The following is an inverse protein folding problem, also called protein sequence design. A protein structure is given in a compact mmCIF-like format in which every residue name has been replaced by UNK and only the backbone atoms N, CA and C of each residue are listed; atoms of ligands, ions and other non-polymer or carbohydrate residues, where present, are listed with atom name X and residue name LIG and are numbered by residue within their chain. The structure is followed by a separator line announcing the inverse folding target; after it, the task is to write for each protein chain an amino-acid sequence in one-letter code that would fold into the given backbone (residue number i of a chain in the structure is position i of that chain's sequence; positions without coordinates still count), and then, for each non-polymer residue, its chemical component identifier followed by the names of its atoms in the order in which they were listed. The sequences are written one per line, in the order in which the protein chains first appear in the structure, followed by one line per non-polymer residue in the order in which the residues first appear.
data_IF_648198310497
#
_entry.id   IF_648198310497
#
_cell.length_a   1.000
_cell.length_b   1.000
_cell.length_c   1.000
_cell.angle_alpha   90.00
_cell.angle_beta   90.00
_cell.angle_gamma   90.00
#
_symmetry.space_group_name_H-M   'P 1'
#
loop_
_entity.id
_entity.type
_entity.pdbx_description
1 polymer ?
#
# COMPACT_ATOMS: atom_id res chain seq x y z
N UNK A 1 4.06 10.27 -23.27
CA UNK A 1 5.47 9.85 -22.43
C UNK A 1 5.67 8.54 -22.46
N UNK A 2 6.91 8.44 -22.71
CA UNK A 2 7.41 7.07 -23.37
C UNK A 2 7.65 5.97 -21.70
N UNK A 3 7.41 4.88 -21.62
CA UNK A 3 7.61 4.23 -20.27
C UNK A 3 9.05 3.66 -20.93
N UNK A 4 9.81 3.46 -19.20
CA UNK A 4 11.02 3.18 -20.04
C UNK A 4 11.50 2.33 -18.61
N UNK A 5 11.20 1.75 -17.33
CA UNK A 5 11.11 0.83 -16.74
C UNK A 5 10.74 1.00 -15.97
N UNK A 6 10.63 -1.02 -15.45
CA UNK A 6 9.39 -1.31 -14.24
C UNK A 6 10.63 -1.42 -13.15
N UNK A 7 10.05 -0.98 -11.98
CA UNK A 7 11.11 -1.51 -10.57
C UNK A 7 10.41 -1.26 -8.79
N UNK A 8 11.07 -1.86 -8.17
CA UNK A 8 10.51 -1.55 -7.06
C UNK A 8 9.46 -2.51 -6.66
N UNK A 9 9.12 -3.39 -7.04
CA UNK A 9 7.93 -4.55 -6.43
C UNK A 9 8.10 -4.77 -4.94
N UNK A 10 6.40 -4.62 -4.71
CA UNK A 10 6.29 -4.32 -3.24
C UNK A 10 5.14 -5.05 -3.09
N UNK A 11 4.86 -6.07 -2.03
CA UNK A 11 4.04 -6.55 -2.13
C UNK A 11 3.35 -6.44 -0.30
N UNK A 12 1.82 -6.52 0.26
CA UNK A 12 1.69 -7.07 1.47
C UNK A 12 0.74 -7.85 1.18
N UNK A 13 0.47 -8.41 2.85
CA UNK A 13 -0.40 -9.38 2.74
C UNK A 13 -1.72 -7.88 3.16
N UNK A 14 -3.68 -8.28 2.64
CA UNK A 14 -4.13 -7.39 2.75
C UNK A 14 -5.07 -8.01 3.92
N UNK A 15 -5.30 -7.69 4.96
CA UNK A 15 -6.64 -8.30 5.87
C UNK A 15 -8.10 -7.63 5.29
N UNK A 16 -8.67 -7.84 5.11
CA UNK A 16 -10.14 -7.44 4.16
C UNK A 16 -11.07 -7.19 4.92
N UNK A 17 -10.96 -7.64 6.39
CA UNK A 17 -11.68 -7.45 7.64
C UNK A 17 -11.40 -6.26 8.23
N UNK A 18 -10.09 -6.54 8.40
CA UNK A 18 -9.04 -4.73 9.23
C UNK A 18 -9.37 -3.82 8.34
N UNK A 19 -9.58 -4.05 6.99
CA UNK A 19 -9.11 -2.98 6.15
C UNK A 19 -7.36 -2.64 5.42
N UNK A 20 -6.48 -3.36 6.18
CA UNK A 20 -5.05 -3.12 6.91
C UNK A 20 -4.11 -4.12 6.18
N UNK A 21 -2.82 -3.58 6.08
CA UNK A 21 -1.51 -4.59 5.43
C UNK A 21 -1.00 -4.91 6.43
N UNK A 22 -0.23 -6.24 5.85
CA UNK A 22 0.73 -6.63 6.73
C UNK A 22 2.35 -5.91 6.68
N UNK A 23 3.31 -6.24 7.25
CA UNK A 23 4.88 -6.23 6.65
C UNK A 23 4.58 -6.13 5.42
N UNK A 24 5.47 -4.98 4.35
CA UNK A 24 5.66 -5.05 2.99
C UNK A 24 7.03 -5.76 2.68
N UNK A 25 6.73 -6.65 1.75
CA UNK A 25 7.91 -7.63 1.05
C UNK A 25 8.37 -6.97 -0.41
N UNK A 26 9.57 -7.08 -0.21
CA UNK A 26 9.84 -6.65 -2.05
C UNK A 26 10.09 -7.92 -2.88
N UNK A 27 9.33 -7.53 -3.63
CA UNK A 27 9.51 -8.80 -4.57
C UNK A 27 11.07 -8.51 -5.51
N UNK A 28 11.78 -9.21 -5.74
CA UNK A 28 13.15 -9.19 -6.33
C UNK A 28 12.66 -9.90 -7.78
N UNK A 29 13.21 -10.10 -8.74
CA UNK A 29 13.62 -10.35 -9.96
C UNK A 29 12.00 -10.24 -10.90
N UNK A 30 11.17 -9.22 -10.53
CA UNK A 30 10.40 -8.97 -11.78
C UNK A 30 10.72 -8.60 -13.22
N UNK A 31 10.54 -9.41 -13.92
CA UNK A 31 11.26 -8.54 -15.47
C UNK A 31 10.02 -8.20 -16.44
N UNK A 32 8.75 -8.46 -16.26
CA UNK A 32 7.49 -8.16 -17.28
C UNK A 32 6.66 -7.85 -15.89
N UNK A 33 5.02 -6.92 -16.26
CA UNK A 33 4.22 -6.89 -15.33
C UNK A 33 3.00 -6.42 -16.75
N UNK A 34 1.99 -7.20 -17.11
CA UNK A 34 0.82 -6.72 -18.00
C UNK A 34 -0.49 -6.94 -16.77
N UNK A 35 -0.90 -5.92 -17.40
CA UNK A 35 -1.73 -5.35 -16.48
C UNK A 35 -3.38 -4.86 -17.94
N UNK A 36 -4.25 -5.89 -17.32
CA UNK A 36 -5.00 -6.19 -17.91
C UNK A 36 -6.52 -5.55 -17.14
N UNK A 37 -7.18 -4.38 -17.62
CA UNK A 37 -8.32 -4.04 -16.28
C UNK A 37 -9.44 -3.58 -17.27
N UNK A 38 -10.83 -4.36 -16.67
CA UNK A 38 -12.33 -4.98 -17.81
C UNK A 38 -13.01 -3.65 -16.99
N UNK A 39 -13.52 -3.32 -17.94
CA UNK A 39 -14.98 -2.48 -17.83
C UNK A 39 -16.08 -2.99 -17.75
N UNK A 40 -17.36 -2.65 -17.25
CA UNK A 40 -18.45 -3.03 -17.84
C UNK A 40 -18.63 -2.32 -19.05
N UNK A 41 -19.99 -3.12 -20.26
CA UNK A 41 -20.13 -2.45 -20.97
C UNK A 41 -21.65 -2.74 -21.44
N UNK A 42 -22.89 -2.18 -20.40
CA UNK A 42 -23.75 -2.20 -20.52
C UNK A 42 -24.55 -0.71 -20.67
N UNK A 43 -25.25 -1.24 -22.12
CA UNK A 43 -25.67 0.21 -22.80
C UNK A 43 -27.37 -0.16 -22.74
N UNK A 44 -27.52 1.32 -21.90
CA UNK A 44 -29.27 1.30 -21.62
C UNK A 44 -29.89 2.03 -23.20
N UNK A 45 -30.61 1.51 -23.55
CA UNK A 45 -31.32 2.29 -24.44
C UNK A 45 -32.75 2.36 -24.40
N UNK A 46 -33.08 3.63 -25.09
CA UNK A 46 -34.95 4.65 -24.63
C UNK A 46 -34.81 4.89 -26.37
N UNK A 47 -35.43 4.70 -27.13
CA UNK A 47 -36.63 5.14 -27.83
C UNK A 47 -35.62 4.77 -29.07
N UNK A 48 -34.85 4.10 -29.09
CA UNK A 48 -33.67 3.76 -30.52
C UNK A 48 -32.60 4.71 -29.60
N UNK A 49 -31.76 5.36 -28.93
CA UNK A 49 -31.31 5.70 -28.51
C UNK A 49 -30.10 5.46 -26.83
N UNK A 50 -29.18 5.23 -27.17
CA UNK A 50 -28.34 5.40 -26.16
C UNK A 50 -28.27 6.10 -24.85
N UNK A 51 -29.33 5.90 -23.87
CA UNK A 51 -29.51 7.00 -22.63
C UNK A 51 -28.34 6.70 -21.52
N UNK A 52 -27.79 5.48 -21.50
CA UNK A 52 -26.90 4.84 -20.56
C UNK A 52 -25.91 4.49 -20.62
N UNK A 53 -24.73 4.11 -20.12
CA UNK A 53 -23.68 3.41 -20.45
C UNK A 53 -22.61 2.92 -19.59
N UNK A 54 -23.14 1.86 -18.76
CA UNK A 54 -22.18 1.42 -17.68
C UNK A 54 -20.78 1.32 -18.26
N UNK A 55 -19.75 2.00 -17.35
CA UNK A 55 -18.49 2.02 -17.59
C UNK A 55 -17.53 1.48 -16.38
N UNK A 56 -18.29 1.45 -15.12
CA UNK A 56 -17.65 1.01 -13.88
C UNK A 56 -16.65 -0.10 -13.71
N UNK A 57 -15.79 -0.45 -13.00
CA UNK A 57 -14.29 -1.07 -13.68
C UNK A 57 -15.57 -3.04 -12.97
N UNK A 58 -14.81 -3.72 -13.70
CA UNK A 58 -15.55 -4.91 -13.42
C UNK A 58 -14.67 -5.74 -12.92
N UNK A 59 -13.51 -5.77 -13.79
CA UNK A 59 -12.38 -7.22 -12.86
C UNK A 59 -11.28 -6.76 -13.57
N UNK A 60 -10.10 -7.11 -12.99
CA UNK A 60 -8.58 -7.01 -13.45
C UNK A 60 -7.83 -8.17 -14.00
N UNK A 61 -6.98 -8.08 -14.55
CA UNK A 61 -6.12 -9.46 -14.70
C UNK A 61 -4.81 -9.07 -14.45
N UNK A 62 -3.73 -9.35 -14.13
CA UNK A 62 -2.28 -9.11 -13.94
C UNK A 62 -1.56 -10.09 -14.31
N UNK A 63 -0.71 -10.55 -14.64
CA UNK A 63 0.08 -11.33 -15.23
C UNK A 63 1.46 -11.21 -14.85
N UNK A 64 2.48 -11.18 -13.87
CA UNK A 64 3.99 -11.23 -13.38
C UNK A 64 4.32 -11.73 -13.73
N UNK A 65 5.45 -11.62 -15.16
CA UNK A 65 7.06 -12.84 -15.07
C UNK A 65 7.86 -11.81 -14.52
N UNK A 66 8.65 -13.37 -13.69
CA UNK A 66 9.66 -13.39 -12.74
C UNK A 66 10.70 -14.32 -13.59
N UNK A 67 12.18 -13.33 -13.05
CA UNK A 67 12.99 -14.49 -13.45
C UNK A 67 13.38 -14.84 -12.12
N UNK A 68 14.15 -16.39 -11.87
CA UNK A 68 14.54 -16.74 -10.84
C UNK A 68 14.27 -16.52 -9.42
N UNK A 69 13.13 -16.71 -9.50
CA UNK A 69 12.52 -15.80 -7.95
C UNK A 69 12.52 -16.72 -6.67
N UNK A 70 12.94 -15.91 -5.80
CA UNK A 70 12.98 -16.71 -4.81
C UNK A 70 11.92 -17.47 -4.03
N UNK A 71 11.68 -18.53 -4.59
CA UNK A 71 10.52 -19.73 -4.02
C UNK A 71 9.95 -19.05 -2.80
N UNK A 72 10.58 -18.61 -1.87
CA UNK A 72 10.15 -18.65 -0.46
C UNK A 72 9.15 -17.49 -0.47
N UNK A 73 9.22 -16.25 -1.35
CA UNK A 73 8.44 -15.25 -1.25
C UNK A 73 7.44 -15.76 -2.24
N UNK A 74 7.50 -16.58 -3.23
CA UNK A 74 6.41 -16.50 -4.37
C UNK A 74 5.50 -17.50 -3.48
N UNK A 75 5.64 -18.49 -3.19
CA UNK A 75 5.05 -19.37 -2.34
C UNK A 75 3.56 -19.02 -0.94
N UNK A 76 4.26 -18.24 -0.59
CA UNK A 76 3.34 -17.34 0.43
C UNK A 76 2.19 -16.84 -0.35
N UNK A 77 2.35 -15.92 -1.39
CA UNK A 77 1.67 -15.70 -2.36
C UNK A 77 0.48 -15.94 -3.11
N UNK A 78 0.74 -17.24 -3.25
CA UNK A 78 -0.49 -18.28 -3.55
C UNK A 78 -0.98 -19.52 -2.58
N UNK A 79 -0.72 -19.08 -1.60
CA UNK A 79 -1.13 -19.41 -0.09
C UNK A 79 -0.48 -20.93 -0.17
N UNK A 80 0.65 -21.13 -0.57
CA UNK A 80 1.55 -22.55 -0.80
C UNK A 80 2.50 -22.48 0.80
N UNK A 81 2.56 -23.56 1.63
CA UNK A 81 3.46 -23.50 2.22
C UNK A 81 4.81 -23.85 2.42
N UNK A 82 5.61 -23.27 2.88
CA UNK A 82 7.28 -23.32 2.84
C UNK A 82 7.85 -24.23 4.39
N UNK A 83 8.31 -25.04 4.54
CA UNK A 83 9.11 -25.86 5.57
C UNK A 83 10.68 -26.24 5.34
N UNK A 84 11.47 -25.54 6.30
CA UNK A 84 12.50 -26.27 5.83
C UNK A 84 13.00 -27.79 6.29
N UNK A 85 13.77 -28.57 5.31
CA UNK A 85 14.06 -29.73 4.92
C UNK A 85 15.20 -30.18 5.42
N UNK A 86 15.92 -31.07 6.38
CA UNK A 86 17.28 -31.42 6.26
C UNK A 86 17.83 -32.62 6.11
N UNK A 87 18.70 -32.47 5.02
CA UNK A 87 19.24 -34.11 5.09
C UNK A 87 20.71 -34.11 5.18
N UNK A 88 21.17 -35.32 5.47
CA UNK A 88 22.88 -35.74 5.40
C UNK A 88 23.36 -35.85 3.85
N UNK A 89 24.40 -35.36 3.27
CA UNK A 89 24.79 -35.86 2.58
C UNK A 89 26.63 -36.52 2.45
N UNK A 90 26.96 -37.18 1.98
CA UNK A 90 28.52 -37.65 2.55
C UNK A 90 29.23 -37.02 4.06
N UNK A 91 28.14 -36.92 4.87
CA UNK A 91 28.56 -36.74 6.29
C UNK A 91 28.63 -35.19 6.73
N UNK A 92 28.14 -34.49 5.87
CA UNK A 92 27.17 -33.13 6.25
C UNK A 92 26.14 -32.71 6.23
N UNK A 93 25.65 -32.22 7.20
CA UNK A 93 24.00 -31.54 6.91
C UNK A 93 23.63 -30.69 6.19
N UNK A 94 22.95 -30.58 5.31
CA UNK A 94 22.23 -29.70 4.10
C UNK A 94 21.02 -29.70 4.70
N UNK A 95 21.16 -28.20 4.55
CA UNK A 95 19.58 -27.48 4.97
C UNK A 95 19.33 -26.96 3.88
N UNK A 96 17.90 -26.82 3.32
CA UNK A 96 17.02 -26.33 1.92
C UNK A 96 15.36 -26.21 2.95
N UNK A 97 14.59 -25.23 1.89
CA UNK A 97 13.74 -25.24 1.33
C UNK A 97 12.42 -26.15 0.68
N UNK A 98 11.60 -26.28 1.28
CA UNK A 98 10.65 -27.20 0.64
C UNK A 98 9.33 -26.52 0.45
N UNK A 99 9.08 -26.39 -0.91
CA UNK A 99 7.61 -26.18 -0.77
C UNK A 99 6.57 -26.88 -1.15
N UNK A 100 5.01 -26.77 -0.65
CA UNK A 100 4.01 -27.79 -0.52
C UNK A 100 3.18 -26.91 -0.81
N UNK A 101 2.62 -27.41 -2.30
CA UNK A 101 1.35 -27.42 -2.84
C UNK A 101 -0.11 -28.13 -2.60
N UNK A 102 -1.00 -27.78 -2.12
CA UNK A 102 -2.08 -28.63 -1.74
C UNK A 102 -3.17 -28.15 -2.16
N UNK A 103 -4.32 -28.98 -2.58
CA UNK A 103 -5.63 -28.71 -3.00
C UNK A 103 -6.84 -27.45 -2.14
N UNK A 104 -6.07 -27.46 -1.09
CA UNK A 104 -6.66 -26.15 -0.25
C UNK A 104 -6.08 -25.22 0.11
N UNK A 105 -4.91 -24.95 -0.87
CA UNK A 105 -4.16 -23.54 -0.96
C UNK A 105 -5.13 -22.53 -1.52
N UNK A 106 -5.18 -21.76 -0.45
CA UNK A 106 -6.15 -20.06 -1.14
C UNK A 106 -5.22 -19.14 -0.88
N UNK A 107 -5.24 -18.47 -2.23
CA UNK A 107 -4.06 -17.58 -2.28
C UNK A 107 -4.60 -16.08 -1.25
N UNK A 108 -3.58 -15.51 -1.09
CA UNK A 108 -3.79 -14.19 0.04
C UNK A 108 -4.00 -13.69 -0.65
N UNK A 109 -5.04 -12.34 -0.38
CA UNK A 109 -5.29 -11.27 -0.52
C UNK A 109 -4.59 -10.07 -0.27
N UNK A 110 -3.78 -9.24 -1.47
CA UNK A 110 -1.99 -8.65 -1.63
C UNK A 110 -2.73 -7.34 -1.85
N UNK A 111 -2.57 -6.06 -1.44
CA UNK A 111 -1.62 -4.45 -2.17
C UNK A 111 -0.37 -5.08 -2.89
N UNK A 112 -0.37 -4.91 -3.60
CA UNK A 112 0.69 -4.67 -5.16
C UNK A 112 1.25 -3.36 -5.23
N UNK A 113 2.29 -2.93 -5.44
CA UNK A 113 2.80 -2.17 -5.85
C UNK A 113 4.06 -1.99 -6.82
N UNK A 114 4.52 -0.89 -7.65
CA UNK A 114 5.61 -1.25 -8.40
C UNK A 114 5.86 0.49 -9.04
N UNK A 115 7.08 1.05 -9.11
CA UNK A 115 7.75 2.00 -9.47
C UNK A 115 7.77 1.75 -11.37
N UNK A 116 7.01 2.53 -12.04
CA UNK A 116 6.82 2.85 -13.66
C UNK A 116 7.77 3.99 -13.71
N UNK A 117 8.85 4.11 -14.87
CA UNK A 117 9.74 5.44 -15.02
C UNK A 117 9.59 5.74 -16.16
N UNK A 118 9.23 7.24 -16.36
CA UNK A 118 8.28 7.73 -17.48
C UNK A 118 9.23 8.79 -17.96
N UNK A 119 9.73 8.65 -19.03
CA UNK A 119 10.56 9.82 -19.83
C UNK A 119 9.65 11.36 -20.74
N UNK A 120 9.59 12.44 -20.07
CA UNK A 120 8.80 13.45 -20.73
C UNK A 120 9.59 13.28 -22.23
N UNK A 121 9.45 13.24 -23.75
CA UNK A 121 10.07 13.37 -24.85
C UNK A 121 10.17 15.00 -24.83
N UNK A 122 9.85 15.83 -24.53
CA UNK A 122 9.98 16.88 -24.76
C UNK A 122 10.87 17.77 -23.84
N UNK A 123 10.74 17.62 -22.81
CA UNK A 123 11.76 18.20 -21.66
C UNK A 123 13.11 17.17 -21.01
N UNK A 124 13.04 16.36 -21.33
CA UNK A 124 13.82 14.85 -21.06
C UNK A 124 13.52 14.44 -19.40
N UNK A 125 12.64 15.37 -18.78
CA UNK A 125 12.63 14.82 -17.08
C UNK A 125 11.57 14.09 -17.01
N UNK A 126 12.67 13.07 -15.88
CA UNK A 126 12.12 12.05 -15.50
C UNK A 126 11.09 11.91 -14.50
N UNK A 127 10.10 10.92 -14.31
CA UNK A 127 9.05 10.79 -13.23
C UNK A 127 8.87 9.38 -13.08
N UNK A 128 9.16 9.09 -11.78
CA UNK A 128 8.77 8.34 -11.28
C UNK A 128 6.76 7.70 -10.53
N UNK A 129 6.16 6.84 -11.59
CA UNK A 129 5.20 6.71 -10.93
C UNK A 129 4.83 5.56 -9.96
N UNK A 130 4.49 5.83 -9.07
CA UNK A 130 4.06 4.59 -8.25
C UNK A 130 2.80 4.15 -8.64
N UNK A 131 2.33 2.23 -8.97
CA UNK A 131 1.41 2.45 -9.39
C UNK A 131 0.84 1.20 -8.10
N UNK A 132 -0.20 1.05 -7.43
CA UNK A 132 -0.94 0.38 -6.38
C UNK A 132 -1.92 -0.09 -6.76
N UNK A 133 -2.45 -1.78 -6.76
CA UNK A 133 -3.17 -1.95 -6.80
C UNK A 133 -3.70 -2.70 -5.23
N UNK A 134 -4.90 -1.92 -4.79
CA UNK A 134 -4.64 -2.26 -3.34
C UNK A 134 -5.41 -3.77 -2.70
N UNK A 135 -6.47 -4.75 -3.65
CA UNK A 135 -6.55 -5.90 -3.98
C UNK A 135 -6.37 -6.90 -4.61
N UNK A 136 -5.17 -7.77 -4.92
CA UNK A 136 -5.22 -8.69 -5.89
C UNK A 136 -4.66 -9.91 -4.80
N UNK A 137 -5.01 -11.08 -6.21
CA UNK A 137 -5.00 -12.87 -5.55
C UNK A 137 -4.36 -13.04 -7.07
N UNK A 138 -3.32 -13.75 -6.44
CA UNK A 138 -2.47 -14.94 -7.49
C UNK A 138 -3.27 -15.78 -7.35
N UNK A 139 -3.55 -16.83 -8.36
CA UNK A 139 -3.88 -17.97 -8.02
C UNK A 139 -3.16 -18.90 -8.72
N UNK A 140 -2.60 -18.33 -10.07
CA UNK A 140 -1.82 -19.32 -11.44
C UNK A 140 -0.66 -18.76 -11.13
N UNK A 141 0.35 -20.39 -11.47
CA UNK A 141 1.40 -20.21 -12.15
C UNK A 141 2.00 -20.76 -13.02
N UNK A 142 2.59 -20.38 -14.10
CA UNK A 142 2.59 -21.28 -15.43
C UNK A 142 4.34 -21.30 -15.53
N UNK A 143 5.06 -22.15 -15.79
CA UNK A 143 6.62 -22.95 -15.72
C UNK A 143 6.27 -23.40 -16.91
N UNK A 144 7.55 -23.14 -17.92
CA UNK A 144 7.77 -23.10 -18.62
C UNK A 144 9.23 -23.95 -18.49
N UNK A 145 9.57 -25.34 -18.83
CA UNK A 145 10.89 -26.36 -18.54
C UNK A 145 11.23 -26.47 -19.76
N UNK A 146 12.20 -25.90 -20.66
CA UNK A 146 13.07 -27.00 -21.97
C UNK A 146 14.17 -27.27 -21.53
N UNK A 147 14.81 -28.45 -21.90
CA UNK A 147 16.24 -28.90 -21.54
C UNK A 147 17.13 -27.79 -22.62
N UNK A 148 18.41 -27.54 -21.79
CA UNK A 148 19.12 -27.15 -22.91
C UNK A 148 19.75 -27.22 -24.70
N UNK A 149 19.27 -26.88 -25.80
CA UNK A 149 20.00 -27.42 -26.64
C UNK A 149 20.40 -26.56 -27.43
N UNK A 150 21.97 -26.20 -27.27
CA UNK A 150 23.35 -25.84 -27.96
C UNK A 150 22.91 -24.06 -27.56
N UNK A 151 21.89 -23.24 -27.20
CA UNK A 151 21.80 -21.75 -26.74
C UNK A 151 21.08 -21.89 -25.65
N UNK A 152 21.38 -20.68 -24.95
CA UNK A 152 21.09 -21.09 -22.94
C UNK A 152 19.77 -19.86 -23.82
N UNK A 153 18.31 -20.56 -22.99
CA UNK A 153 17.32 -19.98 -22.97
C UNK A 153 16.94 -20.00 -21.21
N UNK A 154 17.05 -18.65 -21.18
CA UNK A 154 16.29 -18.50 -19.70
C UNK A 154 14.77 -19.03 -20.15
N UNK A 155 14.52 -19.52 -18.34
CA UNK A 155 13.05 -19.66 -18.23
C UNK A 155 12.18 -18.59 -17.41
N UNK A 156 10.91 -18.44 -17.17
CA UNK A 156 10.81 -17.30 -16.50
C UNK A 156 8.89 -17.95 -15.88
N UNK A 157 9.10 -17.82 -14.62
CA UNK A 157 7.70 -18.17 -14.28
C UNK A 157 6.80 -16.95 -14.36
N UNK A 158 5.66 -17.55 -14.63
CA UNK A 158 4.73 -16.39 -14.60
C UNK A 158 3.55 -16.64 -13.72
N UNK A 159 3.29 -15.33 -12.80
CA UNK A 159 2.34 -15.50 -12.14
C UNK A 159 0.84 -14.69 -12.92
N UNK A 160 -0.17 -15.37 -12.27
CA UNK A 160 -1.61 -14.83 -12.99
C UNK A 160 -2.74 -14.52 -11.39
N UNK A 161 -2.87 -13.44 -11.25
CA UNK A 161 -3.83 -12.93 -10.69
C UNK A 161 -4.89 -11.92 -11.28
N UNK A 162 -5.99 -11.92 -10.13
CA UNK A 162 -7.01 -11.56 -10.74
C UNK A 162 -6.89 -9.69 -9.69
N UNK A 163 -7.45 -8.90 -9.94
CA UNK A 163 -7.55 -7.56 -9.06
C UNK A 163 -8.99 -7.51 -9.27
N UNK A 164 -9.14 -7.21 -7.90
CA UNK A 164 -10.41 -6.58 -7.05
C UNK A 164 -10.55 -5.36 -6.57
N UNK A 165 -11.80 -4.41 -6.74
CA UNK A 165 -11.74 -3.25 -6.28
C UNK A 165 -11.99 -3.14 -4.52
N UNK A 166 -11.85 -2.32 -3.72
CA UNK A 166 -11.85 -2.09 -2.36
C UNK A 166 -13.35 -1.83 -2.47
N UNK A 167 -14.12 -2.01 -1.05
CA UNK A 167 -15.74 -1.40 -1.04
C UNK A 167 -15.76 -0.31 -1.03
N UNK A 168 -15.02 0.65 -1.20
CA UNK A 168 -14.79 1.87 -1.79
C UNK A 168 -15.02 2.16 -3.07
N UNK A 169 -14.79 1.41 -4.13
CA UNK A 169 -15.00 0.88 -5.33
C UNK A 169 -13.75 0.84 -6.14
N UNK A 170 -12.28 1.31 -5.37
CA UNK A 170 -10.80 1.76 -5.40
C UNK A 170 -9.92 0.55 -5.83
N UNK A 171 -9.33 0.74 -6.98
CA UNK A 171 -9.14 -0.87 -7.44
C UNK A 171 -7.59 -0.62 -7.88
N UNK A 172 -7.54 0.76 -8.19
CA UNK A 172 -5.98 1.58 -8.30
C UNK A 172 -5.63 2.69 -8.14
N UNK A 173 -4.60 2.89 -7.71
CA UNK A 173 -4.08 4.26 -6.97
C UNK A 173 -2.43 4.83 -7.76
N UNK A 174 -2.37 5.39 -8.52
CA UNK A 174 -1.61 6.64 -8.90
C UNK A 174 -1.01 7.16 -8.02
N UNK A 175 0.57 7.61 -7.89
CA UNK A 175 1.26 8.51 -7.15
C UNK A 175 2.23 8.99 -8.24
N UNK A 176 2.49 10.51 -8.36
CA UNK A 176 3.68 11.24 -9.33
C UNK A 176 4.66 11.77 -8.21
N UNK A 177 6.10 11.11 -8.24
CA UNK A 177 7.14 11.89 -8.10
C UNK A 177 8.43 12.27 -9.25
N UNK A 178 9.06 13.61 -8.87
CA UNK A 178 10.50 13.62 -9.21
C UNK A 178 11.71 13.01 -9.12
N UNK A 179 11.72 12.00 -7.79
CA UNK A 179 12.76 11.15 -7.96
C UNK A 179 12.60 9.76 -7.39
N UNK A 180 13.30 9.35 -8.27
CA UNK A 180 12.98 7.49 -7.28
C UNK A 180 13.44 7.41 -5.95
N UNK A 181 13.64 8.06 -5.43
CA UNK A 181 14.44 7.67 -3.93
C UNK A 181 12.68 8.44 -2.97
N UNK A 182 11.82 9.29 -3.87
CA UNK A 182 10.61 9.50 -2.97
C UNK A 182 9.73 8.74 -3.58
N UNK A 183 9.73 8.06 -4.64
CA UNK A 183 8.58 6.91 -4.88
C UNK A 183 8.91 6.00 -4.28
N UNK A 184 10.44 5.51 -3.92
CA UNK A 184 10.36 4.54 -3.00
C UNK A 184 10.07 4.35 -1.43
N UNK A 185 10.38 5.64 -1.35
CA UNK A 185 9.54 6.10 0.10
C UNK A 185 8.17 6.12 0.53
N UNK A 186 7.73 6.48 -0.65
CA UNK A 186 6.17 6.39 -0.41
C UNK A 186 5.85 5.11 -0.74
N UNK A 187 6.11 4.09 -1.53
CA UNK A 187 5.57 2.61 -1.28
C UNK A 187 5.88 1.91 -0.33
N UNK A 188 6.94 2.22 0.73
CA UNK A 188 7.38 1.79 1.91
C UNK A 188 6.38 2.35 2.81
N UNK A 189 5.44 3.40 2.58
CA UNK A 189 4.86 4.10 3.60
C UNK A 189 2.95 3.52 3.75
N UNK A 190 2.95 3.05 2.50
CA UNK A 190 1.67 2.62 1.84
C UNK A 190 1.44 1.13 2.61
N UNK A 191 1.86 0.17 2.93
CA UNK A 191 1.75 -0.78 3.97
C UNK A 191 2.14 -0.54 5.29
N UNK A 192 2.54 0.32 6.36
CA UNK A 192 2.51 0.25 7.06
C UNK A 192 1.44 0.61 7.75
N UNK A 193 1.17 -0.12 9.01
CA UNK A 193 0.22 -0.30 9.49
C UNK A 193 -0.03 1.73 10.31
N UNK A 194 -1.12 1.90 10.42
CA UNK A 194 -1.13 3.49 10.64
C UNK A 194 -1.14 3.61 12.61
N UNK A 195 -0.76 4.35 12.84
CA UNK A 195 -0.96 5.35 14.54
C UNK A 195 -2.76 5.54 14.42
N UNK A 196 -3.43 4.94 15.74
CA UNK A 196 -4.61 5.55 15.69
C UNK A 196 -4.63 6.80 15.51
N UNK A 197 -5.97 7.70 15.53
CA UNK A 197 -6.23 9.06 15.52
C UNK A 197 -6.17 9.62 16.87
N UNK A 198 -5.42 10.50 16.77
CA UNK A 198 -5.49 11.49 18.05
C UNK A 198 -7.18 11.72 18.29
N UNK A 199 -7.75 11.09 19.56
CA UNK A 199 -8.83 11.83 20.71
C UNK A 199 -8.87 12.99 21.35
N UNK A 200 -9.26 14.05 21.14
CA UNK A 200 -9.49 15.56 21.92
C UNK A 200 -10.49 15.41 22.73
N UNK A 201 -10.32 15.46 23.99
CA UNK A 201 -11.44 15.96 24.91
C UNK A 201 -12.41 17.00 24.67
N UNK A 202 -11.73 17.69 23.95
CA UNK A 202 -12.75 19.14 23.70
C UNK A 202 -13.12 18.82 22.49
N UNK A 203 -14.42 19.06 21.85
CA UNK A 203 -14.87 19.09 20.47
C UNK A 203 -14.98 20.37 19.82
N UNK A 204 -15.07 20.13 18.50
CA UNK A 204 -14.97 21.99 18.28
C UNK A 204 -16.13 22.82 18.50
N UNK A 205 -15.98 24.37 18.53
CA UNK A 205 -17.24 24.72 19.38
C UNK A 205 -16.41 26.34 19.67
N UNK A 206 -17.54 27.11 20.48
CA UNK A 206 -17.33 28.53 21.27
C UNK A 206 -17.04 28.09 22.77
N UNK A 207 -16.26 28.68 23.53
CA UNK A 207 -16.06 28.31 25.16
C UNK A 207 -15.53 29.56 25.30
N UNK A 208 -16.05 29.96 26.75
CA UNK A 208 -15.03 30.40 27.49
C UNK A 208 -13.82 30.20 27.74
N UNK A 209 -12.40 30.97 28.38
CA UNK A 209 -11.37 30.44 28.96
C UNK A 209 -11.45 29.05 29.96
N UNK A 210 -12.16 29.37 30.46
CA UNK A 210 -12.67 28.54 31.65
C UNK A 210 -13.14 27.25 31.46
N UNK A 211 -13.68 27.38 30.24
CA UNK A 211 -14.33 26.14 29.92
C UNK A 211 -13.63 25.18 28.66
N UNK A 212 -12.33 25.82 27.82
CA UNK A 212 -11.15 25.56 27.27
C UNK A 212 -9.96 24.93 28.20
N UNK A 213 -10.28 24.85 29.36
CA UNK A 213 -8.78 24.35 30.46
C UNK A 213 -8.96 23.29 30.30
N UNK A 214 -7.63 22.47 30.39
CA UNK A 214 -6.99 20.98 30.75
C UNK A 214 -7.49 20.53 29.65
N UNK A 215 -7.35 20.69 28.58
CA UNK A 215 -7.49 19.89 27.19
C UNK A 215 -7.01 18.67 26.69
N UNK A 216 -7.17 17.41 26.55
CA UNK A 216 -6.80 16.15 26.56
C UNK A 216 -6.25 16.11 25.46
N UNK A 217 -5.10 15.29 25.06
CA UNK A 217 -5.43 14.33 23.95
C UNK A 217 -4.41 12.64 24.23
N UNK A 218 -5.30 11.76 23.76
CA UNK A 218 -4.66 10.74 23.39
C UNK A 218 -5.17 9.74 21.92
N UNK A 219 -3.83 9.32 22.43
CA UNK A 219 -4.05 7.84 21.11
C UNK A 219 -3.64 6.47 21.67
N UNK A 220 -4.49 5.63 20.92
CA UNK A 220 -4.48 4.41 21.61
C UNK A 220 -3.30 3.54 21.15
N UNK A 221 -2.51 3.99 19.96
CA UNK A 221 -1.15 3.48 19.92
C UNK A 221 -0.01 3.70 20.62
N UNK A 222 0.12 2.53 21.54
CA UNK A 222 0.99 2.65 22.36
C UNK A 222 2.99 3.33 22.30
N UNK A 223 2.83 4.24 22.35
CA UNK A 223 4.56 4.71 22.35
C UNK A 223 4.53 5.77 21.51
N UNK A 224 3.51 5.98 20.73
CA UNK A 224 3.03 7.09 19.60
C UNK A 224 3.45 8.64 20.53
N UNK A 225 4.17 9.33 19.57
CA UNK A 225 4.04 10.67 20.15
C UNK A 225 2.97 11.65 19.22
N UNK A 226 2.52 12.42 20.28
CA UNK A 226 1.50 13.28 19.57
C UNK A 226 1.99 14.68 19.37
N UNK A 227 2.08 15.41 18.57
CA UNK A 227 2.68 16.41 17.95
C UNK A 227 1.24 17.24 17.50
N UNK A 228 0.94 18.87 18.14
CA UNK A 228 -0.29 19.62 17.72
C UNK A 228 -0.04 21.20 17.22
N UNK A 229 -0.28 22.08 16.72
CA UNK A 229 -0.33 22.98 16.48
C UNK A 229 -1.94 23.41 17.02
N UNK A 230 -1.38 24.96 17.25
CA UNK A 230 -2.96 25.51 17.30
C UNK A 230 -3.11 26.93 16.18
N UNK A 231 -2.29 26.90 15.44
CA UNK A 231 -2.13 27.96 14.32
C UNK A 231 -2.91 27.58 13.08
N UNK A 232 -3.30 26.17 12.44
CA UNK A 232 -4.09 25.89 11.43
C UNK A 232 -3.36 24.77 10.56
N UNK A 233 -1.75 25.24 10.69
CA UNK A 233 -0.92 24.26 10.05
C UNK A 233 -0.83 23.09 10.27
N UNK A 234 -0.10 22.35 9.62
CA UNK A 234 0.17 20.69 9.67
C UNK A 234 1.28 20.13 10.66
N UNK A 235 0.94 19.40 11.59
CA UNK A 235 1.84 19.24 12.52
C UNK A 235 2.70 18.13 12.40
N UNK A 236 3.75 18.07 12.31
CA UNK A 236 4.44 16.74 11.88
C UNK A 236 5.65 16.87 13.66
N UNK A 237 6.91 15.55 13.06
CA UNK A 237 8.31 16.08 14.19
C UNK A 237 8.59 17.50 14.14
N UNK A 238 8.52 17.92 12.96
CA UNK A 238 9.54 19.09 12.81
C UNK A 238 8.26 20.53 13.11
N UNK A 239 7.29 20.36 12.96
CA UNK A 239 6.16 21.71 13.10
C UNK A 239 5.73 20.92 14.18
N UNK A 240 4.99 22.25 15.01
CA UNK A 240 4.25 22.32 16.34
C UNK A 240 5.17 21.59 17.79
N UNK A 241 4.06 21.44 18.25
CA UNK A 241 4.55 21.38 20.01
C UNK A 241 4.31 19.59 20.29
N UNK A 242 4.89 19.18 20.91
CA UNK A 242 4.63 17.78 21.27
C UNK A 242 3.62 17.75 22.56
N UNK A 243 2.60 16.89 22.42
CA UNK A 243 1.67 16.96 23.42
C UNK A 243 2.64 16.29 25.03
N UNK A 244 2.43 16.61 26.36
CA UNK A 244 2.41 15.81 27.17
C UNK A 244 2.35 16.31 28.48
N UNK A 245 1.39 17.01 28.65
CA UNK A 245 0.18 17.51 29.59
C UNK A 245 -0.91 17.93 29.34
N UNK A 246 -1.69 18.26 29.77
CA UNK A 246 -3.16 19.12 29.34
C UNK A 246 -2.89 20.20 28.70
N UNK A 247 -3.34 21.17 28.11
CA UNK A 247 -3.48 22.39 27.20
C UNK A 247 -4.63 23.29 27.87
N UNK A 248 -4.22 24.60 27.57
CA UNK A 248 -5.31 25.56 27.90
C UNK A 248 -5.14 26.31 26.40
N UNK A 249 -6.51 26.79 25.89
CA UNK A 249 -6.65 27.02 25.08
C UNK A 249 -7.38 28.55 25.63
N UNK A 250 -6.20 29.53 25.48
CA UNK A 250 -6.16 30.67 25.87
C UNK A 250 -6.73 31.90 24.60
N UNK A 251 -6.61 31.64 24.07
CA UNK A 251 -7.21 32.09 22.47
C UNK A 251 -7.55 31.33 21.40
N UNK A 252 -8.79 31.95 20.94
CA UNK A 252 -9.07 30.73 19.27
C UNK A 252 -8.06 30.56 18.64
N UNK A 253 -8.73 29.03 18.03
CA UNK A 253 -7.51 28.61 17.49
C UNK A 253 -7.95 27.33 16.43
N UNK A 254 -7.01 27.09 15.58
CA UNK A 254 -7.49 26.25 14.43
C UNK A 254 -6.30 25.08 14.93
N UNK A 255 -7.15 24.64 15.75
CA UNK A 255 -6.56 23.10 16.17
C UNK A 255 -6.12 21.99 15.20
N UNK A 256 -4.46 21.40 15.08
CA UNK A 256 -4.85 20.36 14.41
C UNK A 256 -3.67 19.65 15.29
N UNK A 257 -3.86 17.92 15.16
CA UNK A 257 -2.94 17.02 15.86
C UNK A 257 -2.67 15.67 14.91
N UNK A 258 -1.17 14.98 15.36
CA UNK A 258 -1.13 14.06 15.01
C UNK A 258 -0.48 13.01 15.59
N UNK A 259 -0.55 11.62 15.63
CA UNK A 259 0.43 10.42 16.39
C UNK A 259 1.46 10.14 15.63
N UNK A 260 2.40 10.19 15.94
CA UNK A 260 3.69 9.71 15.15
C UNK A 260 4.42 8.72 15.84
N UNK A 261 4.65 7.33 14.90
CA UNK A 261 5.60 6.44 15.93
C UNK A 261 6.46 6.00 15.19
N UNK A 262 8.02 5.78 14.83
CA UNK A 262 8.58 4.68 14.22
C UNK A 262 8.05 3.55 13.77
N UNK A 263 8.18 3.32 12.91
CA UNK A 263 7.86 1.80 11.71
C UNK A 263 6.12 1.66 11.83
N UNK A 264 5.37 3.19 11.95
CA UNK A 264 4.32 2.58 11.41
C UNK A 264 4.10 4.06 10.69
N UNK A 265 3.10 4.32 9.76
CA UNK A 265 2.58 5.47 9.27
C UNK A 265 1.57 6.50 10.40
N UNK A 266 2.00 7.62 9.93
CA UNK A 266 0.95 8.37 10.86
C UNK A 266 -0.09 8.70 11.00
N UNK A 267 -1.24 8.79 11.89
CA UNK A 267 -2.28 9.09 11.97
C UNK A 267 -2.61 9.95 11.11
N UNK A 268 -4.31 9.86 10.75
CA UNK A 268 -5.00 10.82 10.22
C UNK A 268 -4.88 11.79 11.26
N UNK A 269 -5.47 13.58 10.45
CA UNK A 269 -5.12 14.64 11.35
C UNK A 269 -6.41 14.78 11.69
N UNK A 270 -6.22 15.04 13.02
CA UNK A 270 -7.50 15.49 13.95
C UNK A 270 -7.52 16.69 13.53
N UNK A 271 -8.28 17.12 13.41
CA UNK A 271 -8.55 19.04 12.84
C UNK A 271 -9.38 19.19 14.20
N UNK A 272 -9.78 20.72 14.95
CA UNK A 272 -10.44 20.77 15.75
C UNK A 272 -10.58 22.72 15.41
N UNK A 273 -11.70 23.54 15.50
CA UNK A 273 -12.06 24.80 15.84
C UNK A 273 -12.38 25.45 16.92
N UNK A 274 -11.99 25.98 16.86
CA UNK A 274 -11.86 27.03 18.60
C UNK A 274 -12.08 28.12 18.84
N UNK A 275 -12.88 28.66 19.33
CA UNK A 275 -13.79 30.42 19.12
C UNK A 275 -13.64 30.17 20.85
N UNK A 276 -12.49 30.91 21.41
CA UNK A 276 -12.56 31.40 22.83
C UNK A 276 -13.20 33.01 22.63
N UNK A 277 -14.18 33.11 23.90
CA UNK A 277 -14.76 34.45 24.28
C UNK A 277 -14.39 34.60 25.98
N UNK A 278 -14.27 36.08 26.09
CA UNK A 278 -14.01 36.26 26.76
C UNK A 278 -14.93 35.64 28.24
#
# INVERSE_FOLDING_TARGET
MAKKGLSNFVHAIFNEQAGTYGSPVTTSGAIELKLDLQKNDAPIYSDNRLKYKDQSFKDGKIDLVVDFADQSILAPLMGKTTTAVSFSNGGSTVTSSKITSKMSDIPEALGFSWIVKELDPNTKAEKFIVKTLPHVEFAGQTEDAKTQEGSVTFIYSTLSGVVYSLADGTYMEEAIFNSQSDAVAYINTLYLATCADVVVSLASGTYTTAQAEDVTMTCSTEGATIYYTLNGTTPSATNGSTYSAPIDLLASAGFKAVAIKSGLANSKITAREYIITA
#
